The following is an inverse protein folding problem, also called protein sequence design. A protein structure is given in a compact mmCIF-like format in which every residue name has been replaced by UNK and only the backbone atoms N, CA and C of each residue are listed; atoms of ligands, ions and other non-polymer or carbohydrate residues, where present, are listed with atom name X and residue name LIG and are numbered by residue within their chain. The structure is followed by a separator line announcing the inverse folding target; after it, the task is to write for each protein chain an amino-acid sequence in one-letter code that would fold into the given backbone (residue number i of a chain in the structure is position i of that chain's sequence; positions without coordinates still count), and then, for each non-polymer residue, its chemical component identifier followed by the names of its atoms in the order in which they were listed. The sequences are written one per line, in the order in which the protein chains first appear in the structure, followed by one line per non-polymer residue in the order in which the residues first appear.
data_IF_422943331232
#
_entry.id   IF_422943331232
#
_cell.length_a   1.000
_cell.length_b   1.000
_cell.length_c   1.000
_cell.angle_alpha   90.00
_cell.angle_beta   90.00
_cell.angle_gamma   90.00
#
_symmetry.space_group_name_H-M   'P 1'
#
loop_
_entity.id
_entity.type
_entity.pdbx_description
1 polymer ?
#
# COMPACT_ATOMS: atom_id res chain seq x y z
N UNK A 1 11.73 -9.06 -12.87
CA UNK A 1 12.50 -8.69 -11.79
C UNK A 1 11.24 -7.83 -10.69
N UNK A 2 9.70 -7.68 -11.30
CA UNK A 2 8.56 -6.93 -10.68
C UNK A 2 8.23 -7.27 -9.44
N UNK A 3 7.89 -9.05 -9.23
CA UNK A 3 7.50 -10.04 -8.38
C UNK A 3 7.97 -9.35 -6.95
N UNK A 4 9.39 -9.35 -6.24
CA UNK A 4 9.68 -9.03 -5.77
C UNK A 4 9.80 -7.61 -4.31
N UNK A 5 9.88 -7.06 -5.28
CA UNK A 5 9.81 -5.64 -5.23
C UNK A 5 8.82 -4.79 -4.29
N UNK A 6 7.79 -5.51 -4.93
CA UNK A 6 6.42 -5.24 -4.22
C UNK A 6 6.18 -5.56 -3.16
N UNK A 7 6.87 -6.90 -2.92
CA UNK A 7 6.10 -7.79 -1.72
C UNK A 7 7.37 -7.26 -0.97
N UNK A 8 8.56 -6.85 -0.80
CA UNK A 8 9.05 -6.06 0.06
C UNK A 8 8.44 -4.13 0.41
N UNK A 9 8.27 -4.04 -0.86
CA UNK A 9 7.59 -2.29 -0.10
C UNK A 9 6.15 -2.27 0.31
N UNK A 10 5.15 -3.73 0.16
CA UNK A 10 4.23 -3.81 1.25
C UNK A 10 4.39 -4.50 2.34
N UNK A 11 5.27 -5.30 2.68
CA UNK A 11 5.99 -5.96 4.02
C UNK A 11 6.97 -4.22 4.89
N UNK A 12 7.44 -3.50 4.16
CA UNK A 12 8.16 -2.93 4.47
C UNK A 12 6.76 -1.48 4.77
N UNK A 13 5.96 -1.09 3.90
CA UNK A 13 4.80 -0.38 5.01
C UNK A 13 4.21 -0.85 6.29
N UNK A 14 3.97 -1.91 5.97
CA UNK A 14 2.85 -2.62 7.25
C UNK A 14 3.80 -2.92 8.28
N UNK A 15 5.07 -2.77 8.55
CA UNK A 15 5.82 -2.64 9.46
C UNK A 15 6.11 -1.26 10.30
N UNK A 16 6.28 -0.28 9.35
CA UNK A 16 5.96 0.99 9.57
C UNK A 16 4.86 1.36 10.40
N UNK A 17 3.63 0.94 9.52
CA UNK A 17 2.19 1.23 10.07
C UNK A 17 1.86 0.78 11.59
N UNK A 18 1.91 -0.60 11.60
CA UNK A 18 2.36 -1.57 13.08
C UNK A 18 3.36 -0.61 14.03
N UNK A 19 4.12 -0.03 13.98
CA UNK A 19 4.90 0.43 14.97
C UNK A 19 4.43 1.73 15.01
N UNK A 20 4.19 2.15 14.20
CA UNK A 20 3.39 3.89 14.58
C UNK A 20 2.36 3.70 15.30
N UNK A 21 1.25 2.32 14.95
CA UNK A 21 0.03 2.47 16.14
C UNK A 21 0.59 2.15 17.29
N UNK A 22 1.55 0.59 17.10
CA UNK A 22 1.77 0.34 18.74
C UNK A 22 2.80 1.65 19.31
N UNK A 23 3.27 2.88 19.16
CA UNK A 23 4.04 3.96 19.87
C UNK A 23 3.15 5.14 19.79
N UNK A 24 1.88 5.43 18.95
CA UNK A 24 0.98 6.11 19.29
C UNK A 24 -0.28 5.51 20.15
N UNK A 25 -0.15 4.34 20.21
CA UNK A 25 -0.73 3.56 21.55
C UNK A 25 -0.31 3.74 22.29
N UNK A 26 0.88 3.48 22.86
CA UNK A 26 1.92 3.11 24.20
C UNK A 26 1.59 5.13 24.90
N UNK A 27 2.16 6.00 23.94
CA UNK A 27 1.42 7.84 23.95
C UNK A 27 0.37 7.76 24.31
N UNK A 28 -1.12 7.21 24.49
CA UNK A 28 -1.88 7.14 25.07
C UNK A 28 -3.39 7.83 23.64
N UNK A 29 -2.61 8.06 22.42
CA UNK A 29 -3.20 8.78 21.69
C UNK A 29 -3.55 7.58 20.66
N UNK A 30 -4.54 6.65 21.22
CA UNK A 30 -5.38 6.07 20.32
C UNK A 30 -5.79 6.24 19.28
N UNK A 31 -6.64 7.15 18.81
CA UNK A 31 -7.39 7.91 18.15
C UNK A 31 -6.40 8.11 17.04
N UNK A 32 -5.30 8.56 16.91
CA UNK A 32 -4.37 8.85 15.67
C UNK A 32 -3.63 6.98 15.51
N UNK A 33 -3.66 6.30 16.62
CA UNK A 33 -2.91 4.73 16.21
C UNK A 33 -4.47 4.34 14.89
N UNK A 34 -5.57 4.81 15.65
CA UNK A 34 -6.67 3.94 14.42
C UNK A 34 -6.75 4.80 13.07
N UNK A 35 -6.38 5.99 12.89
CA UNK A 35 -6.30 6.72 11.53
C UNK A 35 -4.85 6.48 11.13
N UNK A 36 -3.76 5.65 11.74
CA UNK A 36 -2.60 5.74 10.97
C UNK A 36 -2.96 3.98 10.55
N UNK A 37 -3.77 3.67 10.93
CA UNK A 37 -4.38 2.01 10.33
C UNK A 37 -4.91 2.27 9.55
N UNK A 38 -5.81 3.22 9.16
CA UNK A 38 -7.11 3.47 7.76
C UNK A 38 -5.67 3.96 6.98
N UNK A 39 -5.06 4.68 7.21
CA UNK A 39 -3.83 5.22 6.28
C UNK A 39 -3.24 4.38 5.33
N UNK A 40 -2.40 3.59 6.34
CA UNK A 40 -1.91 2.35 5.85
C UNK A 40 -2.81 1.53 4.90
N UNK A 41 -4.16 1.35 5.12
CA UNK A 41 -5.07 0.69 4.40
C UNK A 41 -5.28 1.70 2.78
N UNK A 42 -4.98 2.84 3.11
CA UNK A 42 -5.55 3.40 1.86
C UNK A 42 -4.18 3.62 1.06
N UNK A 43 -3.30 3.67 1.62
CA UNK A 43 -1.80 3.49 0.56
C UNK A 43 -1.89 2.07 0.09
N UNK A 44 -2.25 1.04 1.07
CA UNK A 44 -1.89 -0.28 0.01
C UNK A 44 -3.47 -0.45 -1.11
N UNK A 45 -4.42 -0.08 -0.76
CA UNK A 45 -5.07 0.31 -2.13
C UNK A 45 -4.70 1.18 -3.13
N UNK A 46 -4.07 2.53 -3.08
CA UNK A 46 -3.66 3.26 -4.12
C UNK A 46 -2.41 2.51 -4.76
N UNK A 47 -1.35 1.76 -4.14
CA UNK A 47 -0.38 0.75 -4.65
C UNK A 47 -1.44 -0.33 -5.89
N UNK A 48 -2.48 -0.61 -5.63
CA UNK A 48 -3.08 -1.86 -6.28
C UNK A 48 -3.92 -1.09 -7.55
N UNK A 49 -4.17 0.10 -7.25
CA UNK A 49 -4.96 0.78 -8.32
C UNK A 49 -4.01 1.15 -9.69
N UNK A 50 -2.54 1.23 -8.79
CA UNK A 50 -1.46 1.23 -9.82
C UNK A 50 -0.94 0.46 -10.53
N UNK A 51 -1.48 -0.77 -10.08
CA UNK A 51 -1.02 -1.71 -10.64
C UNK A 51 -1.87 -2.57 -11.97
N UNK A 52 -3.09 -2.47 -11.27
CA UNK A 52 -4.66 -2.51 -12.22
C UNK A 52 -4.20 -1.74 -13.51
N UNK A 53 -3.80 -0.39 -13.46
CA UNK A 53 -3.61 0.01 -14.64
C UNK A 53 -2.60 0.13 -15.48
N UNK A 54 -1.56 -0.56 -14.97
CA UNK A 54 -0.51 -1.03 -15.73
C UNK A 54 -0.85 -2.53 -16.46
N UNK A 55 -1.69 -3.06 -15.71
CA UNK A 55 -2.28 -4.12 -16.21
C UNK A 55 -3.29 -4.22 -17.62
N UNK A 56 -4.26 -2.84 -17.79
CA UNK A 56 -4.53 -2.34 -18.28
C UNK A 56 -4.14 -1.60 -19.28
N UNK A 57 -2.80 -1.21 -19.22
CA UNK A 57 -1.79 -0.77 -20.17
C UNK A 57 -1.50 -1.96 -20.97
N UNK A 58 -0.64 -2.55 -20.51
CA UNK A 58 -0.64 -4.16 -20.78
C UNK A 58 -1.26 -5.06 -21.92
N UNK A 59 -2.35 -4.58 -21.26
CA UNK A 59 -3.73 -5.34 -22.54
C UNK A 59 -3.71 -5.06 -23.41
N UNK A 60 -3.86 -3.27 -23.25
CA UNK A 60 -3.97 -2.21 -24.22
C UNK A 60 -2.99 -2.36 -25.34
N UNK A 61 -1.68 -2.64 -25.24
CA UNK A 61 -0.74 -3.00 -25.87
C UNK A 61 -0.45 -4.28 -26.48
N UNK A 62 -0.84 -5.14 -26.04
CA UNK A 62 -0.92 -6.31 -26.31
C UNK A 62 -1.81 -6.63 -27.74
N UNK A 63 -2.99 -5.70 -27.86
CA UNK A 63 -4.49 -6.19 -28.42
C UNK A 63 -4.15 -4.36 -29.60
N UNK A 64 -3.18 -3.69 -29.51
CA UNK A 64 -2.93 -2.43 -30.22
C UNK A 64 -4.01 -1.48 -30.44
N UNK A 65 -5.09 -1.28 -29.16
CA UNK A 65 -5.87 -0.52 -28.99
C UNK A 65 -5.34 0.73 -28.49
N UNK A 66 -6.14 1.55 -29.17
CA UNK A 66 -6.10 3.35 -28.67
C UNK A 66 -5.91 3.57 -27.29
#
# INVERSE_FOLDING_TARGET
MLSVDLIFKIAGLAIIVSVLHSVLKQAGKEEYAWLVTLTGIVIVLTLVTGLVAEFFNSVRSTFQLP
#
